data_IF_726417457010
#
_entry.id   IF_726417457010
#
_cell.length_a   1.000
_cell.length_b   1.000
_cell.length_c   1.000
_cell.angle_alpha   90.00
_cell.angle_beta   90.00
_cell.angle_gamma   90.00
#
_symmetry.space_group_name_H-M   'P 1'
#
loop_
_entity.id
_entity.type
_entity.pdbx_description
1 polymer ?
#
# COMPACT_ATOMS: atom_id res chain seq x y z
N UNK A 1 17.64 16.14 12.66
CA UNK A 1 16.30 16.31 12.71
C UNK A 1 16.19 15.35 13.84
N UNK A 2 16.08 13.86 13.77
CA UNK A 2 15.79 12.57 14.34
C UNK A 2 16.91 12.13 15.41
N UNK A 3 18.23 12.49 15.07
CA UNK A 3 19.59 12.46 16.09
C UNK A 3 19.61 13.24 17.37
N UNK A 4 18.76 13.15 18.55
CA UNK A 4 18.85 14.18 19.51
C UNK A 4 20.18 14.25 20.43
N UNK A 5 21.05 13.53 20.16
CA UNK A 5 22.38 14.16 20.52
C UNK A 5 23.40 15.38 19.71
N UNK A 6 22.62 15.00 18.37
CA UNK A 6 23.47 16.18 17.57
C UNK A 6 22.74 17.58 17.38
N UNK A 7 21.70 17.71 18.02
CA UNK A 7 20.78 18.62 18.15
C UNK A 7 21.14 19.52 19.08
N UNK A 8 22.06 19.18 20.30
CA UNK A 8 22.31 19.90 21.85
C UNK A 8 22.47 21.23 21.56
N UNK A 9 23.05 21.67 20.30
CA UNK A 9 23.99 23.15 20.45
C UNK A 9 22.41 24.09 19.80
N UNK A 10 21.29 23.34 19.22
CA UNK A 10 20.24 24.59 19.28
C UNK A 10 19.67 24.91 20.57
N UNK A 11 18.83 26.19 20.67
CA UNK A 11 17.97 26.94 21.27
C UNK A 11 16.95 25.43 21.84
N UNK A 12 16.43 25.78 23.19
CA UNK A 12 15.13 24.84 23.45
C UNK A 12 13.96 24.80 22.29
N UNK A 13 13.55 26.35 21.58
CA UNK A 13 12.39 26.52 20.82
C UNK A 13 12.60 25.87 19.82
N UNK A 14 14.11 25.73 18.70
CA UNK A 14 14.77 25.25 17.87
C UNK A 14 14.53 23.91 17.96
N UNK A 15 15.03 23.10 19.23
CA UNK A 15 14.70 22.19 19.18
C UNK A 15 13.69 21.23 19.16
N UNK A 16 12.58 22.40 19.79
CA UNK A 16 10.78 21.75 20.09
C UNK A 16 10.09 21.68 18.92
N UNK A 17 10.79 22.61 18.34
CA UNK A 17 10.33 22.35 16.86
C UNK A 17 10.49 21.62 15.92
N UNK A 18 11.83 21.44 15.77
CA UNK A 18 12.46 20.61 15.27
C UNK A 18 11.75 18.76 15.36
N UNK A 19 11.27 18.68 16.56
CA UNK A 19 10.74 17.47 17.60
C UNK A 19 9.41 17.11 16.73
N UNK A 20 8.41 18.93 16.85
CA UNK A 20 7.08 18.80 16.29
C UNK A 20 7.15 18.21 14.80
N UNK A 21 8.24 19.08 13.82
CA UNK A 21 8.19 18.66 12.17
C UNK A 21 8.31 17.41 12.48
N UNK A 22 9.43 16.63 12.98
CA UNK A 22 9.52 15.09 12.89
C UNK A 22 8.86 14.47 12.74
N UNK A 23 7.91 14.31 14.03
CA UNK A 23 7.15 13.77 14.68
C UNK A 23 5.88 13.68 13.73
N UNK A 24 5.16 14.89 13.21
CA UNK A 24 4.37 15.13 12.06
C UNK A 24 4.64 14.25 10.75
N UNK A 25 5.92 14.12 10.96
CA UNK A 25 6.36 13.63 9.38
C UNK A 25 6.35 11.89 9.54
N UNK A 26 6.56 12.02 10.69
CA UNK A 26 6.53 10.29 10.81
C UNK A 26 5.17 9.64 10.80
N UNK A 27 4.20 10.19 11.74
CA UNK A 27 3.20 10.01 11.71
C UNK A 27 2.45 10.52 10.40
N UNK A 28 2.44 10.75 9.48
CA UNK A 28 2.70 11.20 7.97
C UNK A 28 3.02 10.21 6.97
N UNK A 29 4.13 9.63 7.41
CA UNK A 29 5.04 8.79 6.01
C UNK A 29 5.90 7.35 7.01
N UNK A 30 5.59 6.58 6.60
CA UNK A 30 7.02 5.39 6.90
C UNK A 30 8.07 5.77 6.55
N UNK A 31 8.83 5.77 7.73
CA UNK A 31 10.35 6.00 7.13
C UNK A 31 11.47 5.33 7.23
N UNK A 32 12.62 5.31 6.19
CA UNK A 32 13.56 4.16 6.26
C UNK A 32 14.64 4.81 7.41
N UNK A 33 14.38 5.37 8.48
CA UNK A 33 15.44 5.55 9.28
C UNK A 33 15.05 5.19 10.29
N UNK A 34 16.41 4.12 10.77
CA UNK A 34 16.41 3.22 11.67
C UNK A 34 16.04 3.48 13.12
N UNK A 35 15.45 2.26 14.00
CA UNK A 35 15.18 3.16 15.18
C UNK A 35 15.93 3.17 16.23
N UNK A 36 17.65 2.80 15.90
CA UNK A 36 18.81 2.93 16.88
C UNK A 36 19.16 4.28 16.07
N UNK A 37 18.93 5.29 15.26
CA UNK A 37 19.17 6.18 15.03
C UNK A 37 18.42 7.17 15.54
N UNK A 38 16.96 7.20 16.22
CA UNK A 38 15.87 7.36 16.04
C UNK A 38 15.99 7.68 18.14
N UNK A 39 16.68 8.38 18.21
CA UNK A 39 17.13 9.11 19.68
C UNK A 39 16.12 10.30 20.15
N UNK A 40 15.11 10.87 19.29
CA UNK A 40 14.51 12.04 19.63
C UNK A 40 13.29 11.81 20.85
N UNK A 41 13.76 13.12 21.77
CA UNK A 41 12.19 12.73 22.72
C UNK A 41 10.92 13.16 22.27
N UNK A 42 10.28 13.21 22.88
CA UNK A 42 8.65 13.98 22.51
C UNK A 42 8.85 15.49 22.96
N UNK A 43 8.32 16.33 22.00
CA UNK A 43 8.47 17.22 22.19
C UNK A 43 7.39 18.33 23.35
N UNK A 44 7.95 19.11 23.93
CA UNK A 44 7.28 19.69 25.23
C UNK A 44 6.35 19.86 25.36
N UNK A 45 4.98 19.37 27.05
CA UNK A 45 3.83 19.24 26.91
C UNK A 45 3.18 20.56 26.98
N UNK A 46 3.62 21.61 26.95
CA UNK A 46 2.85 23.01 26.94
C UNK A 46 3.01 23.53 25.86
N UNK A 47 3.52 23.39 25.02
CA UNK A 47 3.38 23.51 23.39
C UNK A 47 2.26 22.61 22.43
N UNK A 48 2.60 21.48 23.54
CA UNK A 48 1.37 20.19 22.59
C UNK A 48 -0.07 20.33 22.73
N UNK A 49 -0.42 20.49 23.91
CA UNK A 49 -1.48 21.58 24.47
C UNK A 49 -2.93 22.52 23.52
N UNK A 50 -1.71 23.33 23.26
CA UNK A 50 -2.12 24.27 22.06
C UNK A 50 -2.34 23.78 20.60
N UNK A 51 -1.92 22.33 20.41
CA UNK A 51 -2.79 21.72 19.02
C UNK A 51 -3.23 20.24 19.16
N UNK A 52 -3.83 20.20 20.43
CA UNK A 52 -4.65 19.24 20.40
C UNK A 52 -3.85 17.78 21.38
N UNK A 53 -2.67 17.62 21.14
CA UNK A 53 -2.02 16.49 21.48
C UNK A 53 -1.46 16.50 23.16
N UNK A 54 -1.95 15.18 23.14
CA UNK A 54 -1.54 14.98 24.42
C UNK A 54 -0.05 14.28 24.54
N UNK A 55 1.31 14.46 25.10
CA UNK A 55 2.21 13.35 25.39
C UNK A 55 2.40 12.12 25.35
N UNK A 56 0.65 11.42 25.80
CA UNK A 56 0.43 10.47 26.02
C UNK A 56 0.15 9.76 24.71
N UNK A 57 -0.54 10.54 24.00
CA UNK A 57 -1.44 10.61 22.22
C UNK A 57 -0.13 10.17 21.52
N UNK A 58 1.14 10.76 21.40
CA UNK A 58 2.86 11.16 20.87
C UNK A 58 3.54 10.10 21.27
N UNK A 59 3.29 9.83 22.40
CA UNK A 59 4.02 8.04 23.11
C UNK A 59 3.73 6.89 22.38
N UNK A 60 2.17 7.09 22.07
CA UNK A 60 1.19 6.41 21.18
C UNK A 60 1.78 5.88 20.43
N UNK A 61 2.23 7.10 19.47
CA UNK A 61 2.02 7.21 18.00
C UNK A 61 3.73 6.48 17.72
N UNK A 62 4.75 7.13 18.93
CA UNK A 62 5.85 6.91 18.71
C UNK A 62 6.38 4.81 19.10
N UNK A 63 5.86 4.45 19.80
CA UNK A 63 5.58 3.13 20.41
C UNK A 63 5.17 2.11 18.80
N UNK A 64 3.78 2.91 18.05
CA UNK A 64 3.70 1.98 16.96
C UNK A 64 4.30 1.96 15.88
N UNK A 65 4.86 3.07 15.63
CA UNK A 65 5.84 3.61 14.25
C UNK A 65 7.18 2.68 14.85
N UNK A 66 7.84 2.23 16.11
CA UNK A 66 8.92 1.41 16.44
C UNK A 66 8.36 -0.10 16.20
N UNK A 67 7.14 -0.23 16.73
CA UNK A 67 6.67 -1.53 16.36
C UNK A 67 6.25 -2.16 15.07
N UNK A 68 6.13 -1.24 14.40
CA UNK A 68 6.14 -1.28 12.86
C UNK A 68 7.17 -1.49 12.17
N UNK A 69 8.66 -1.06 12.74
CA UNK A 69 9.62 -0.85 11.96
C UNK A 69 10.23 -2.34 12.40
N UNK A 70 9.84 -2.59 13.80
CA UNK A 70 10.80 -3.87 14.17
C UNK A 70 10.04 -5.41 13.43
N UNK A 71 8.56 -5.26 13.34
CA UNK A 71 8.40 -5.95 12.78
C UNK A 71 8.17 -6.60 11.40
N UNK A 72 8.57 -5.04 9.88
CA UNK A 72 9.30 -5.57 9.14
C UNK A 72 10.54 -5.76 9.19
N UNK A 73 11.32 -5.42 9.78
CA UNK A 73 12.73 -6.53 10.22
C UNK A 73 12.73 -7.56 10.96
N UNK A 74 12.02 -8.11 11.29
CA UNK A 74 12.00 -9.74 12.04
C UNK A 74 10.94 -10.30 10.90
N UNK A 75 9.97 -9.83 9.79
CA UNK A 75 9.10 -10.61 9.55
C UNK A 75 9.63 -10.73 8.07
N UNK A 76 10.64 -9.69 7.62
CA UNK A 76 10.42 -9.55 6.35
C UNK A 76 12.42 -9.48 5.75
N UNK A 77 13.15 -9.40 6.72
CA UNK A 77 14.52 -9.74 7.05
C UNK A 77 15.19 -10.79 7.65
N UNK A 78 16.61 -11.41 7.00
CA UNK A 78 17.15 -12.26 7.45
C UNK A 78 18.51 -11.12 8.33
N UNK A 79 18.49 -11.38 9.26
CA UNK A 79 19.77 -10.37 10.13
C UNK A 79 21.15 -11.15 9.82
N UNK A 80 21.26 -12.65 9.37
CA UNK A 80 22.24 -13.25 8.92
C UNK A 80 22.59 -12.99 7.25
N UNK A 81 21.80 -13.20 6.54
CA UNK A 81 22.10 -13.26 4.92
C UNK A 81 21.34 -11.82 4.92
N UNK A 82 21.15 -10.74 5.50
CA UNK A 82 20.62 -9.97 5.11
C UNK A 82 19.41 -9.65 4.22
N UNK A 83 19.43 -10.99 3.26
CA UNK A 83 17.93 -11.77 2.37
C UNK A 83 16.71 -10.91 2.99
N UNK A 84 15.54 -10.40 1.59
CA UNK A 84 14.60 -10.81 1.60
C UNK A 84 13.71 -11.92 2.06
N UNK A 85 12.94 -12.42 3.01
CA UNK A 85 12.21 -13.02 3.02
C UNK A 85 10.31 -13.09 3.52
N UNK A 86 9.87 -14.49 3.58
CA UNK A 86 8.49 -14.44 4.14
C UNK A 86 8.59 -15.24 5.78
N UNK A 87 7.87 -14.34 6.61
CA UNK A 87 7.93 -14.64 7.84
C UNK A 87 6.93 -16.04 8.07
N UNK A 88 8.12 -16.94 8.52
CA UNK A 88 7.21 -18.15 9.40
C UNK A 88 5.70 -18.18 10.31
N UNK A 89 5.33 -19.11 9.91
CA UNK A 89 3.90 -19.29 10.89
C UNK A 89 4.33 -18.68 12.34
N UNK A 90 5.46 -19.19 13.14
CA UNK A 90 5.52 -19.11 14.32
C UNK A 90 5.85 -17.61 14.32
N UNK A 91 6.76 -16.61 13.41
CA UNK A 91 7.11 -15.67 13.92
C UNK A 91 5.76 -14.76 13.57
N UNK A 92 5.19 -15.15 12.34
CA UNK A 92 3.54 -14.07 12.27
C UNK A 92 2.90 -14.35 13.76
N UNK A 93 2.56 -15.35 14.25
CA UNK A 93 1.77 -15.67 15.41
C UNK A 93 1.96 -14.56 16.64
N UNK A 94 3.66 -14.63 16.81
CA UNK A 94 4.61 -14.07 17.64
C UNK A 94 4.06 -12.57 17.90
N UNK A 95 4.56 -12.00 16.13
CA UNK A 95 4.21 -10.27 16.03
C UNK A 95 3.01 -9.86 16.12
N UNK A 96 1.75 -10.75 15.31
CA UNK A 96 0.67 -10.39 16.21
C UNK A 96 0.12 -9.69 17.58
N UNK A 97 0.31 -11.26 18.35
CA UNK A 97 0.77 -11.21 19.44
C UNK A 97 1.26 -9.84 20.37
N UNK A 98 2.87 -9.07 19.79
CA UNK A 98 3.27 -7.86 20.02
C UNK A 98 2.42 -6.68 19.61
N UNK A 99 1.69 -6.90 18.52
CA UNK A 99 0.66 -5.98 18.35
C UNK A 99 -0.45 -6.26 19.29
N UNK A 100 -1.23 -7.15 19.73
CA UNK A 100 -2.49 -7.33 20.75
C UNK A 100 -1.97 -6.37 21.73
N UNK A 101 -0.33 -7.15 22.17
CA UNK A 101 0.02 -6.64 23.66
C UNK A 101 0.28 -5.09 23.63
N UNK A 102 0.44 -4.11 22.26
CA UNK A 102 0.27 -2.50 21.82
C UNK A 102 -1.33 -2.02 22.44
N UNK A 103 -2.40 -2.94 22.14
CA UNK A 103 -3.48 -2.46 21.79
C UNK A 103 -4.40 -2.58 22.81
N UNK A 104 -3.82 -3.86 23.73
CA UNK A 104 -4.52 -3.53 25.46
C UNK A 104 -3.62 -2.39 26.23
N UNK A 105 -2.86 -1.97 25.84
CA UNK A 105 -1.82 -0.97 26.74
C UNK A 105 -2.51 0.45 26.60
N UNK A 106 -3.53 0.58 25.53
CA UNK A 106 -3.70 1.50 25.20
C UNK A 106 -5.17 2.30 25.78
N UNK A 107 -4.72 3.73 26.15
CA UNK A 107 -5.90 3.88 27.35
C UNK A 107 -6.88 4.02 26.51
N UNK A 108 -8.03 3.64 27.29
CA UNK A 108 -9.71 3.42 26.32
C UNK A 108 -10.15 5.31 25.62
N UNK A 109 -9.45 6.37 26.49
CA UNK A 109 -10.12 7.17 26.05
C UNK A 109 -9.58 7.45 24.61
N UNK A 110 -8.43 6.53 24.00
CA UNK A 110 -7.85 6.95 22.74
C UNK A 110 -8.40 5.64 22.01
N UNK A 111 -9.64 4.92 22.16
CA UNK A 111 -10.15 3.64 21.54
C UNK A 111 -11.20 4.07 20.63
N UNK A 112 -11.08 4.11 19.20
CA UNK A 112 -12.08 4.17 18.19
C UNK A 112 -13.56 4.30 18.65
N UNK A 113 -13.76 2.91 19.02
CA UNK A 113 -15.14 2.71 19.62
C UNK A 113 -16.14 3.21 20.38
N UNK A 114 -15.30 4.27 21.13
CA UNK A 114 -15.47 4.48 22.46
C UNK A 114 -15.99 6.57 22.09
N UNK A 115 -16.90 6.76 22.10
CA UNK A 115 -17.88 8.24 22.40
C UNK A 115 -17.48 8.85 23.32
N UNK A 116 -16.41 9.21 23.34
CA UNK A 116 -15.55 9.92 23.74
C UNK A 116 -15.83 11.80 23.02
N UNK A 117 -16.13 12.88 23.94
CA UNK A 117 -16.05 14.22 23.76
C UNK A 117 -14.60 14.85 23.42
N UNK A 118 -14.03 14.41 22.55
CA UNK A 118 -12.77 14.72 21.64
C UNK A 118 -13.36 16.17 20.72
N UNK A 119 -12.45 16.69 20.62
CA UNK A 119 -12.32 17.78 19.84
C UNK A 119 -12.06 17.03 18.25
N UNK A 120 -12.85 17.43 17.06
CA UNK A 120 -12.33 16.61 15.70
C UNK A 120 -11.23 16.66 15.32
N UNK A 121 -10.15 17.24 15.34
CA UNK A 121 -8.57 17.24 14.94
C UNK A 121 -7.94 16.21 15.99
N UNK A 122 -8.44 15.97 17.52
CA UNK A 122 -7.93 14.70 18.11
C UNK A 122 -8.59 13.18 17.87
N UNK A 123 -9.62 13.59 16.97
CA UNK A 123 -10.65 12.28 16.58
C UNK A 123 -9.94 12.06 15.33
N UNK A 124 -9.72 12.74 14.19
CA UNK A 124 -8.92 12.30 13.31
C UNK A 124 -7.95 11.50 13.51
N UNK A 125 -6.51 12.46 14.05
CA UNK A 125 -4.93 11.92 14.93
C UNK A 125 -5.28 10.32 15.21
N UNK A 126 -6.44 10.24 16.39
CA UNK A 126 -6.32 8.53 16.90
C UNK A 126 -7.06 7.74 16.07
N UNK A 127 -7.77 8.31 14.98
CA UNK A 127 -7.89 7.02 13.95
C UNK A 127 -7.55 7.05 12.90
N UNK A 128 -6.05 7.60 12.79
CA UNK A 128 -4.64 7.90 11.65
C UNK A 128 -4.19 6.40 12.64
N UNK A 129 -3.71 6.94 13.95
CA UNK A 129 -3.50 5.86 14.55
C UNK A 129 -3.62 4.35 14.69
N UNK A 130 -5.01 3.84 14.72
CA UNK A 130 -5.80 3.05 14.28
C UNK A 130 -5.80 2.46 12.71
N UNK A 131 -5.35 3.62 11.86
CA UNK A 131 -4.99 2.97 10.82
C UNK A 131 -3.89 2.27 10.12
N UNK A 132 -3.26 2.89 11.13
CA UNK A 132 -1.64 2.63 11.23
C UNK A 132 -1.04 1.51 11.60
N UNK A 133 -2.04 0.90 12.77
CA UNK A 133 -1.98 -0.03 13.71
C UNK A 133 -2.54 -1.14 12.69
N UNK A 134 -3.71 -1.17 12.21
CA UNK A 134 -4.30 -2.28 11.56
C UNK A 134 -3.70 -2.73 10.36
N UNK A 135 -2.91 -1.13 9.49
CA UNK A 135 -1.79 -2.15 8.12
C UNK A 135 -0.75 -2.41 8.89
N UNK A 136 -0.03 -2.40 10.29
CA UNK A 136 0.84 -2.87 10.50
C UNK A 136 0.59 -4.40 11.33
N UNK A 137 -0.61 -4.65 11.34
CA UNK A 137 -1.18 -6.10 11.27
C UNK A 137 -0.77 -6.80 10.06
N UNK A 138 -1.73 -6.25 9.11
CA UNK A 138 -2.15 -6.13 7.42
C UNK A 138 -0.74 -6.60 7.33
N UNK A 139 0.45 -5.78 7.43
CA UNK A 139 2.30 -6.39 6.80
C UNK A 139 2.75 -7.15 7.58
N UNK A 140 1.76 -8.03 8.88
CA UNK A 140 2.57 -9.69 9.49
C UNK A 140 1.85 -10.50 8.41
N UNK A 141 0.67 -10.90 8.12
CA UNK A 141 -0.43 -11.20 8.14
C UNK A 141 -0.69 -11.37 6.12
N UNK A 142 -0.14 -10.35 5.37
CA UNK A 142 -0.68 -10.93 4.25
C UNK A 142 -0.11 -11.94 3.34
N UNK A 143 1.18 -12.25 3.83
CA UNK A 143 1.40 -13.47 2.93
C UNK A 143 0.80 -14.75 3.12
N UNK A 144 -0.16 -15.09 4.44
CA UNK A 144 -0.94 -16.23 4.53
C UNK A 144 -2.17 -15.68 3.85
N UNK A 145 -2.67 -14.95 3.68
CA UNK A 145 -4.05 -14.29 2.77
C UNK A 145 -3.44 -14.70 1.44
N UNK A 146 -2.19 -14.54 0.93
CA UNK A 146 -1.76 -14.99 -0.62
C UNK A 146 -1.61 -16.36 -0.60
N UNK A 147 -1.23 -17.18 0.35
CA UNK A 147 -0.96 -18.94 0.11
C UNK A 147 -2.72 -19.24 0.72
N UNK A 148 -3.56 -18.34 0.88
CA UNK A 148 -4.70 -18.79 1.33
C UNK A 148 -5.60 -18.98 -0.34
N UNK A 149 -5.26 -17.38 -1.11
CA UNK A 149 -5.85 -17.39 -2.39
C UNK A 149 -5.29 -18.50 -3.36
N UNK A 150 -3.68 -18.49 -3.43
CA UNK A 150 -3.14 -19.80 -4.45
C UNK A 150 -3.80 -21.17 -3.91
N UNK A 151 -3.95 -21.77 -2.72
CA UNK A 151 -4.93 -22.72 -2.55
C UNK A 151 -5.95 -22.64 -3.46
N UNK A 152 -6.87 -22.12 -3.07
CA UNK A 152 -8.31 -21.92 -3.50
C UNK A 152 -8.29 -21.44 -5.02
N UNK A 153 -7.20 -20.76 -5.85
CA UNK A 153 -6.78 -20.90 -7.24
C UNK A 153 -6.17 -22.58 -7.67
N UNK A 154 -5.30 -23.07 -6.86
CA UNK A 154 -5.26 -24.25 -6.77
C UNK A 154 -6.24 -25.33 -7.12
N UNK A 155 -6.92 -25.36 -6.39
CA UNK A 155 -8.31 -26.10 -6.08
C UNK A 155 -8.95 -25.97 -7.57
N UNK A 156 -9.52 -24.95 -7.38
CA UNK A 156 -10.00 -23.89 -8.92
C UNK A 156 -9.79 -24.91 -10.67
N UNK A 157 -8.25 -24.53 -10.27
CA UNK A 157 -7.47 -25.50 -11.59
C UNK A 157 -7.05 -27.16 -11.13
N UNK A 158 -7.64 -27.73 -10.44
CA UNK A 158 -7.36 -29.17 -9.93
C UNK A 158 -5.55 -29.62 -9.77
N UNK A 159 -5.08 -28.72 -9.37
CA UNK A 159 -3.81 -28.48 -8.83
C UNK A 159 -3.27 -28.88 -7.25
N UNK A 160 -2.59 -29.34 -7.17
CA UNK A 160 -2.04 -29.57 -5.81
C UNK A 160 -1.93 -28.36 -5.14
N UNK A 161 -2.44 -28.00 -3.99
CA UNK A 161 -2.25 -27.01 -3.36
C UNK A 161 -0.73 -26.55 -2.68
N UNK A 162 -0.74 -25.39 -2.40
CA UNK A 162 1.09 -25.21 -1.94
C UNK A 162 1.61 -25.72 -0.34
N UNK A 163 2.05 -25.57 0.06
CA UNK A 163 2.74 -26.57 1.14
C UNK A 163 2.85 -25.61 2.20
N UNK A 164 1.82 -26.03 3.30
CA UNK A 164 1.61 -25.21 4.65
C UNK A 164 1.58 -25.89 5.62
N UNK A 165 2.72 -26.06 6.87
CA UNK A 165 2.65 -26.56 8.14
C UNK A 165 1.72 -26.60 8.51
N UNK A 166 0.62 -25.45 8.94
CA UNK A 166 -0.78 -25.43 9.90
C UNK A 166 -1.82 -24.74 8.86
N UNK A 167 -2.74 -25.22 8.25
CA UNK A 167 -3.78 -25.02 7.44
C UNK A 167 -4.28 -24.31 8.52
N UNK A 168 -4.78 -24.78 9.50
CA UNK A 168 -5.49 -23.98 10.28
C UNK A 168 -5.32 -22.58 11.13
N UNK A 169 -3.47 -22.70 11.27
CA UNK A 169 -3.11 -21.18 12.36
C UNK A 169 -2.95 -20.59 10.59
N UNK A 170 -2.64 -20.89 9.24
CA UNK A 170 -2.82 -20.01 7.57
C UNK A 170 -3.89 -19.61 7.43
N UNK A 171 -5.01 -19.93 7.96
CA UNK A 171 -6.32 -19.33 7.63
C UNK A 171 -6.45 -18.48 8.90
N UNK A 172 -6.30 -18.72 10.11
CA UNK A 172 -6.58 -17.77 11.06
C UNK A 172 -5.55 -16.30 10.82
N UNK A 173 -4.55 -16.73 10.11
CA UNK A 173 -3.67 -15.46 9.96
C UNK A 173 -4.48 -14.58 8.67
N UNK A 174 -4.65 -15.11 7.98
CA UNK A 174 -5.25 -15.18 6.54
C UNK A 174 -6.79 -13.94 7.21
N UNK A 175 -7.64 -14.59 7.77
CA UNK A 175 -8.43 -13.76 8.98
C UNK A 175 -8.43 -12.45 9.14
N UNK A 176 -7.13 -12.27 10.37
CA UNK A 176 -6.80 -11.24 10.78
C UNK A 176 -6.27 -10.21 10.03
N UNK A 177 -5.67 -10.57 8.53
CA UNK A 177 -5.27 -9.32 7.59
C UNK A 177 -6.50 -9.03 6.99
N UNK A 178 -7.38 -9.91 6.82
CA UNK A 178 -8.42 -9.26 6.05
C UNK A 178 -9.26 -8.38 7.24
N UNK A 179 -9.67 -8.87 8.16
CA UNK A 179 -9.88 -7.90 9.17
C UNK A 179 -9.33 -6.90 9.60
N UNK A 180 -8.48 -7.10 9.90
CA UNK A 180 -7.34 -5.78 9.89
C UNK A 180 -7.79 -4.94 8.85
N UNK A 181 -7.29 -5.11 7.61
CA UNK A 181 -7.74 -4.18 6.72
C UNK A 181 -9.20 -3.16 6.51
N UNK A 182 -10.20 -4.67 6.70
CA UNK A 182 -11.50 -4.02 7.14
C UNK A 182 -11.66 -2.92 8.43
N UNK A 183 -11.25 -3.02 9.21
CA UNK A 183 -11.21 -2.25 10.44
C UNK A 183 -10.36 -0.88 9.86
N UNK A 184 -9.32 -1.19 8.91
CA UNK A 184 -8.39 0.35 8.71
C UNK A 184 -9.51 1.29 7.92
N UNK A 185 -10.26 0.20 6.90
CA UNK A 185 -11.12 1.46 6.05
C UNK A 185 -12.21 1.50 6.88
N UNK A 186 -12.98 0.97 8.03
CA UNK A 186 -14.02 1.68 8.68
C UNK A 186 -13.30 3.00 9.46
N UNK A 187 -12.07 3.04 10.15
CA UNK A 187 -11.27 3.90 10.96
C UNK A 187 -11.56 4.98 9.99
N UNK A 188 -11.48 5.11 8.79
CA UNK A 188 -11.46 5.87 7.54
C UNK A 188 -12.58 6.51 6.79
N UNK A 189 -13.48 5.30 6.92
CA UNK A 189 -14.85 6.03 7.01
C UNK A 189 -15.47 6.63 8.42
N UNK A 190 -15.50 6.42 9.66
CA UNK A 190 -15.38 7.29 10.83
C UNK A 190 -14.88 8.60 10.57
N UNK A 191 -13.55 8.87 9.83
CA UNK A 191 -12.62 10.33 9.92
C UNK A 191 -13.18 10.91 8.33
N UNK A 192 -14.30 10.44 7.76
CA UNK A 192 -14.41 10.67 6.79
C UNK A 192 -15.51 12.55 6.82
N UNK A 193 -16.48 12.50 7.85
CA UNK A 193 -17.12 13.72 8.03
C UNK A 193 -16.35 14.67 8.90
N UNK A 194 -15.03 14.24 9.43
CA UNK A 194 -14.10 15.51 10.17
C UNK A 194 -12.67 15.63 9.12
N UNK A 195 -13.10 15.22 7.85
CA UNK A 195 -12.21 15.72 6.95
C UNK A 195 -10.63 14.65 7.00
N UNK A 196 -10.67 13.70 7.27
CA UNK A 196 -9.27 13.08 7.30
C UNK A 196 -8.89 12.58 6.36
N UNK A 197 -10.08 12.50 4.97
CA UNK A 197 -9.46 11.90 3.79
C UNK A 197 -8.79 13.12 2.90
N UNK A 198 -7.27 12.97 2.80
CA UNK A 198 -6.61 14.05 2.57
C UNK A 198 -5.93 15.14 3.59
N UNK A 199 -6.54 14.19 4.72
CA UNK A 199 -5.30 15.42 5.74
C UNK A 199 -4.08 14.98 5.66
N UNK A 200 -3.70 13.65 5.82
CA UNK A 200 -2.23 13.15 4.79
C UNK A 200 -2.30 12.57 3.28
N UNK A 201 -1.37 13.19 2.89
CA UNK A 201 -1.17 12.47 1.51
C UNK A 201 -1.00 11.37 1.48
N UNK A 202 -0.72 10.27 2.36
CA UNK A 202 -0.29 9.04 2.89
C UNK A 202 -1.84 8.12 2.70
N UNK A 203 -3.13 8.88 3.28
CA UNK A 203 -4.51 8.32 3.18
C UNK A 203 -4.55 7.40 2.14
N UNK A 204 -4.75 8.02 1.16
CA UNK A 204 -4.97 7.06 0.30
C UNK A 204 -4.31 5.98 -0.06
N UNK A 205 -2.87 6.38 0.73
CA UNK A 205 -2.04 4.79 0.53
C UNK A 205 -2.93 3.60 0.77
N UNK A 206 -3.15 3.94 2.72
CA UNK A 206 -3.70 2.80 3.40
C UNK A 206 -5.21 2.14 3.03
N UNK A 207 -6.00 3.27 2.02
CA UNK A 207 -6.76 3.36 1.63
C UNK A 207 -6.96 2.22 0.39
N UNK A 208 -6.36 2.48 -0.42
CA UNK A 208 -5.96 1.60 -1.40
C UNK A 208 -4.90 -0.24 -0.91
N UNK A 209 -4.19 -0.23 -0.38
CA UNK A 209 -3.47 -0.74 0.38
C UNK A 209 -4.85 -2.08 0.76
N UNK A 210 -5.65 -1.06 2.26
CA UNK A 210 -7.03 -2.05 2.46
C UNK A 210 -7.91 -2.77 1.44
N UNK A 211 -8.13 -2.30 0.59
CA UNK A 211 -8.76 -2.53 -0.24
C UNK A 211 -8.41 -3.16 -1.05
N UNK A 212 -7.06 -3.37 -1.78
CA UNK A 212 -6.50 -4.43 -2.16
C UNK A 212 -6.52 -5.85 -0.99
N UNK A 213 -6.21 -5.84 -0.37
CA UNK A 213 -6.22 -7.11 0.93
C UNK A 213 -7.54 -7.47 0.75
N UNK A 214 -8.98 -6.36 0.96
CA UNK A 214 -10.04 -7.26 1.03
C UNK A 214 -10.34 -7.68 0.05
N UNK A 215 -10.34 -7.06 -1.42
CA UNK A 215 -10.52 -7.99 -2.22
C UNK A 215 -9.96 -9.21 -2.72
N UNK A 216 -8.71 -9.39 -2.27
CA UNK A 216 -7.73 -10.35 -2.70
C UNK A 216 -8.55 -12.06 -1.85
N UNK A 217 -9.07 -11.18 -1.03
CA UNK A 217 -9.85 -12.19 -0.14
C UNK A 217 -11.07 -13.42 -0.76
N UNK A 218 -11.60 -12.34 -1.59
CA UNK A 218 -12.71 -12.33 -2.37
C UNK A 218 -12.17 -13.36 -3.95
N UNK A 219 -10.55 -13.66 -4.01
CA UNK A 219 -10.11 -13.70 -5.34
C UNK A 219 -10.32 -15.30 -5.36
N UNK A 220 -10.79 -15.89 -6.41
CA UNK A 220 -10.72 -17.19 -6.41
C UNK A 220 -11.44 -18.48 -5.46
N UNK A 221 -12.55 -17.54 -5.04
CA UNK A 221 -13.51 -18.73 -3.49
C UNK A 221 -14.45 -19.53 -4.65
N UNK A 222 -14.61 -20.41 -3.80
CA UNK A 222 -15.49 -21.58 -4.23
C UNK A 222 -16.81 -21.18 -4.55
N UNK A 223 -17.83 -21.19 -6.13
CA UNK A 223 -18.94 -20.71 -6.46
C UNK A 223 -19.97 -21.39 -5.54
N UNK A 224 -19.53 -22.10 -4.60
CA UNK A 224 -20.77 -22.75 -3.82
C UNK A 224 -20.49 -22.50 -2.84
N UNK A 225 -19.68 -21.35 -1.90
CA UNK A 225 -19.50 -20.73 -0.91
C UNK A 225 -20.52 -19.73 -0.82
N UNK A 226 -21.23 -19.52 0.31
CA UNK A 226 -22.65 -18.50 0.39
C UNK A 226 -21.60 -17.35 1.01
N UNK A 227 -21.91 -16.05 0.60
CA UNK A 227 -21.69 -15.32 1.21
C UNK A 227 -22.15 -14.65 2.58
N UNK A 228 -21.35 -14.94 3.82
CA UNK A 228 -21.55 -14.89 4.73
C UNK A 228 -22.16 -13.11 4.96
N UNK A 229 -23.11 -12.32 6.15
CA UNK A 229 -22.65 -11.85 6.53
C UNK A 229 -21.70 -10.89 7.10
N UNK A 230 -20.58 -10.80 7.47
CA UNK A 230 -19.33 -10.53 7.28
C UNK A 230 -18.71 -10.39 6.40
N UNK A 231 -18.98 -10.94 5.01
CA UNK A 231 -17.94 -10.55 3.54
C UNK A 231 -19.03 -10.26 3.13
N UNK A 232 -20.56 -9.26 3.25
CA UNK A 232 -21.41 -8.59 2.69
C UNK A 232 -21.21 -7.35 3.48
N UNK A 233 -20.38 -7.14 4.66
CA UNK A 233 -19.79 -6.06 5.21
C UNK A 233 -19.09 -5.77 4.74
N UNK A 234 -17.74 -6.65 4.86
CA UNK A 234 -16.66 -5.83 3.88
C UNK A 234 -16.74 -5.47 2.44
N UNK A 235 -17.29 -6.37 1.80
CA UNK A 235 -17.84 -5.60 0.14
C UNK A 235 -18.29 -4.23 0.55
N UNK A 236 -19.54 -4.14 1.61
CA UNK A 236 -20.15 -2.28 1.57
C UNK A 236 -19.07 -1.35 1.74
N UNK A 237 -18.32 -1.59 2.67
CA UNK A 237 -17.05 -1.32 3.20
C UNK A 237 -16.39 -0.51 2.25
N UNK A 238 -15.64 -1.29 1.58
CA UNK A 238 -15.05 -1.31 0.26
C UNK A 238 -15.89 -0.45 -1.20
N UNK A 239 -16.87 -0.88 -1.03
CA UNK A 239 -17.80 -0.13 -2.29
C UNK A 239 -18.37 1.19 -1.93
N UNK A 240 -18.08 1.69 -0.35
CA UNK A 240 -18.69 3.03 0.39
C UNK A 240 -17.40 3.87 0.21
N UNK A 241 -16.24 3.24 0.10
CA UNK A 241 -15.09 3.81 0.09
C UNK A 241 -14.95 3.77 -1.34
N UNK A 242 -14.58 3.10 -2.00
CA UNK A 242 -14.31 3.38 -3.47
C UNK A 242 -15.07 3.96 -4.36
N UNK A 243 -16.22 4.03 -3.63
CA UNK A 243 -17.58 5.90 -4.81
C UNK A 243 -16.84 6.82 -4.28
N UNK A 244 -16.69 7.20 -2.41
CA UNK A 244 -16.19 8.38 -1.57
C UNK A 244 -14.65 8.73 -2.63
N UNK A 245 -13.71 7.75 -3.23
CA UNK A 245 -12.57 8.21 -3.56
C UNK A 245 -13.05 8.43 -5.45
N UNK A 246 -13.99 7.68 -5.93
CA UNK A 246 -14.23 7.97 -7.26
C UNK A 246 -14.78 9.48 -7.22
N UNK A 247 -15.51 10.03 -6.22
CA UNK A 247 -15.99 11.18 -6.59
C UNK A 247 -14.84 12.59 -6.10
N UNK A 248 -13.57 12.05 -6.11
CA UNK A 248 -12.31 12.87 -5.87
C UNK A 248 -11.83 13.10 -7.14
N UNK A 249 -11.77 14.58 -7.60
CA UNK A 249 -11.76 15.34 -9.27
C UNK A 249 -10.19 15.58 -8.89
N UNK A 250 -9.34 15.64 -8.18
CA UNK A 250 -7.93 15.93 -7.58
C UNK A 250 -7.02 14.49 -7.24
N UNK A 251 -6.58 14.38 -8.14
CA UNK A 251 -5.41 13.06 -7.26
C UNK A 251 -4.36 12.76 -8.12
N UNK A 252 -2.96 12.71 -6.93
CA UNK A 252 -1.88 13.16 -7.77
C UNK A 252 -2.16 11.86 -8.65
N UNK A 253 -0.85 11.99 -9.99
CA UNK A 253 -1.21 11.19 -10.70
C UNK A 253 -1.23 9.18 -10.47
N UNK A 254 -0.07 9.32 -9.35
CA UNK A 254 -0.08 7.79 -8.80
C UNK A 254 -0.98 7.64 -8.20
N UNK A 255 -1.80 8.32 -7.27
CA UNK A 255 -3.30 7.56 -6.72
C UNK A 255 -3.76 7.56 -7.65
N UNK A 256 -3.79 8.59 -8.92
CA UNK A 256 -5.19 8.40 -9.67
C UNK A 256 -4.78 6.90 -10.48
N UNK A 257 -3.66 6.69 -10.37
CA UNK A 257 -3.39 4.63 -11.20
C UNK A 257 -3.61 4.34 -9.91
N UNK A 258 -3.49 4.15 -8.94
CA UNK A 258 -3.85 3.31 -7.98
C UNK A 258 -5.08 3.18 -7.93
N UNK A 259 -5.53 4.25 -7.83
CA UNK A 259 -7.56 4.34 -7.91
C UNK A 259 -7.91 2.95 -9.17
N UNK A 260 -7.34 3.52 -10.13
CA UNK A 260 -8.18 3.09 -11.11
C UNK A 260 -7.67 0.92 -11.05
N UNK A 261 -6.53 0.51 -10.81
CA UNK A 261 -5.87 -0.91 -10.26
C UNK A 261 -6.95 -1.35 -8.98
N UNK A 262 -7.15 -0.51 -8.23
CA UNK A 262 -8.39 -0.69 -6.77
C UNK A 262 -9.71 -1.41 -7.56
N UNK A 263 -10.51 0.34 -8.59
CA UNK A 263 -11.23 -0.04 -9.00
C UNK A 263 -11.39 -1.56 -9.95
N UNK A 264 -10.49 -1.65 -10.58
CA UNK A 264 -10.56 -3.19 -11.96
C UNK A 264 -10.49 -3.75 -11.04
N UNK A 265 -9.56 -4.01 -9.65
CA UNK A 265 -9.63 -5.41 -8.92
C UNK A 265 -10.37 -5.30 -8.01
N UNK A 266 -10.71 -4.75 -7.71
CA UNK A 266 -12.76 -4.94 -6.87
C UNK A 266 -13.15 -5.55 -7.65
N UNK A 267 -13.51 -5.05 -9.00
CA UNK A 267 -14.49 -5.44 -10.22
C UNK A 267 -14.40 -6.91 -10.15
N UNK A 268 -12.91 -7.62 -11.10
CA UNK A 268 -12.50 -8.89 -10.76
C UNK A 268 -12.93 -9.57 -10.06
N UNK A 269 -12.91 -9.06 -8.69
CA UNK A 269 -13.42 -9.82 -7.51
C UNK A 269 -14.77 -9.94 -7.13
N UNK A 270 -15.80 -9.42 -7.87
CA UNK A 270 -17.14 -9.28 -7.36
C UNK A 270 -17.23 -7.89 -6.74
N UNK A 271 -16.29 -7.34 -5.95
CA UNK A 271 -16.62 -6.45 -4.59
C UNK A 271 -17.71 -5.70 -5.58
N UNK A 272 -17.17 -4.77 -6.26
CA UNK A 272 -17.28 -3.43 -6.82
C UNK A 272 -17.80 -3.65 -8.58
N UNK A 273 -19.61 -3.11 -8.53
CA UNK A 273 -19.88 -2.94 -9.93
C UNK A 273 -19.30 -1.87 -10.49
N UNK A 274 -18.69 -1.31 -11.22
CA UNK A 274 -18.58 0.14 -12.09
C UNK A 274 -19.74 0.50 -12.50
N UNK A 275 -20.67 1.59 -11.91
CA UNK A 275 -22.10 2.06 -12.48
C UNK A 275 -21.56 2.10 -14.10
N UNK A 276 -22.13 1.12 -14.90
CA UNK A 276 -22.35 1.84 -16.41
C UNK A 276 -22.59 2.95 -16.35
N UNK A 277 -21.57 4.00 -17.22
CA UNK A 277 -21.78 4.91 -17.60
C UNK A 277 -22.67 4.92 -18.55
N UNK A 278 -23.46 5.51 -18.97
CA UNK A 278 -24.51 5.52 -20.72
C UNK A 278 -23.65 5.61 -21.60
N UNK A 279 -22.71 6.21 -21.66
CA UNK A 279 -21.75 6.95 -22.85
C UNK A 279 -20.75 6.38 -23.53
N UNK A 280 -20.55 4.97 -23.52
CA UNK A 280 -20.35 3.85 -24.45
C UNK A 280 -20.95 3.29 -25.37
N UNK A 281 -22.19 3.53 -26.97
CA UNK A 281 -22.60 2.63 -27.27
C UNK A 281 -21.83 1.24 -27.34
N UNK A 282 -22.67 0.22 -27.78
CA UNK A 282 -21.78 -0.86 -28.37
C UNK A 282 -21.30 -0.68 -29.18
N UNK A 283 -19.42 -1.42 -29.36
CA UNK A 283 -19.03 -1.20 -30.69
C UNK A 283 -19.20 -1.91 -31.75
N UNK A 284 -19.93 -1.58 -32.28
CA UNK A 284 -20.64 -2.21 -33.76
C UNK A 284 -19.47 -2.42 -34.89
N UNK A 285 -19.48 -3.63 -35.07
CA UNK A 285 -18.04 -4.07 -36.29
C UNK A 285 -18.38 -3.01 -37.34
N UNK A 286 -17.01 -2.64 -37.65
CA UNK A 286 -16.98 -1.53 -38.75
C UNK A 286 -17.30 -2.35 -40.10
N UNK A 287 -18.05 -1.97 -40.78
CA UNK A 287 -18.92 -2.57 -42.17
C UNK A 287 -17.79 -1.13 -42.93
N UNK A 288 -17.54 -0.96 -43.77
CA UNK A 288 -17.21 -0.30 -44.77
C UNK A 288 -18.19 1.24 -45.18
N UNK A 289 -17.97 2.43 -45.13
CA UNK A 289 -18.26 3.04 -46.42
C UNK A 289 -17.08 5.02 -46.22
N UNK A 290 -16.70 4.80 -47.04
CA UNK A 290 -16.09 5.73 -47.60
C UNK A 290 -16.94 7.51 -47.37
N UNK A 291 -16.63 8.63 -47.18
CA UNK A 291 -16.38 9.56 -47.83
C UNK A 291 -15.53 11.01 -47.28
N UNK A 292 -14.77 11.32 -48.17
CA UNK A 292 -13.95 12.47 -47.47
C UNK A 292 -15.15 13.80 -47.81
N UNK A 293 -14.91 14.72 -47.05
CA UNK A 293 -14.76 16.07 -47.14
C UNK A 293 -14.33 17.41 -46.44
N UNK A 294 -12.97 18.03 -46.40
CA UNK A 294 -12.39 19.23 -47.51
C UNK A 294 -12.83 20.23 -45.61
N UNK A 295 -11.87 20.76 -45.03
CA UNK A 295 -11.16 22.04 -44.99
C UNK A 295 -11.32 22.72 -44.25
N UNK A 296 -10.41 23.31 -43.46
CA UNK A 296 -10.10 24.80 -43.42
C UNK A 296 -10.34 25.57 -42.49
N UNK A 297 -9.17 26.03 -41.67
CA UNK A 297 -8.92 27.59 -40.84
C UNK A 297 -8.38 27.93 -39.18
N UNK A 298 -7.34 28.42 -39.78
CA UNK A 298 -6.62 29.18 -38.89
C UNK A 298 -6.07 28.67 -37.67
N UNK A 299 -5.00 29.52 -36.60
CA UNK A 299 -4.12 30.48 -36.70
C UNK A 299 -3.21 30.66 -35.70
N UNK A 300 -2.02 30.73 -35.55
CA UNK A 300 -1.68 31.08 -34.58
C UNK A 300 -0.91 30.91 -33.57
N UNK A 301 0.33 30.59 -33.21
CA UNK A 301 1.15 30.74 -31.84
C UNK A 301 1.07 32.06 -31.23
N UNK A 302 0.97 31.45 -29.60
CA UNK A 302 1.83 32.64 -28.75
C UNK A 302 2.30 32.14 -27.57
N UNK A 303 4.18 31.58 -27.92
CA UNK A 303 4.92 31.39 -26.30
C UNK A 303 4.06 31.87 -24.92
N UNK A 304 4.25 31.16 -24.19
CA UNK A 304 5.19 31.34 -22.43
C UNK A 304 5.91 30.15 -21.93
N UNK A 305 6.98 31.03 -22.36
CA UNK A 305 8.17 30.45 -21.65
C UNK A 305 8.36 30.33 -20.21
N UNK A 306 7.72 29.31 -19.80
CA UNK A 306 8.05 29.02 -18.14
C UNK A 306 9.29 28.35 -17.89
N UNK A 307 9.77 28.70 -17.49
CA UNK A 307 11.38 28.12 -16.67
C UNK A 307 11.14 26.23 -16.16
N UNK A 308 12.22 25.40 -16.78
CA UNK A 308 11.47 24.43 -16.45
C UNK A 308 12.09 23.82 -15.21
N UNK A 309 10.95 23.47 -14.77
CA UNK A 309 11.23 23.10 -13.06
C UNK A 309 11.88 21.86 -13.22
N UNK A 310 13.21 21.67 -12.98
CA UNK A 310 14.11 20.92 -12.89
C UNK A 310 13.98 19.94 -11.64
N UNK A 311 13.52 20.19 -10.31
CA UNK A 311 13.09 19.83 -9.43
C UNK A 311 11.79 18.78 -9.60
N UNK A 312 10.45 18.81 -10.41
CA UNK A 312 9.70 18.50 -10.61
C UNK A 312 9.76 17.16 -11.58
N UNK A 313 10.41 16.58 -12.81
CA UNK A 313 11.05 15.91 -13.37
C UNK A 313 11.66 14.90 -12.90
N UNK A 314 12.74 15.46 -11.62
CA UNK A 314 13.71 14.47 -11.46
C UNK A 314 12.60 13.10 -10.30
N UNK A 315 11.21 13.54 -9.51
CA UNK A 315 10.69 13.07 -9.15
C UNK A 315 10.02 12.31 -9.81
N UNK A 316 9.12 12.29 -10.83
CA UNK A 316 8.36 11.93 -12.19
C UNK A 316 9.63 10.61 -13.24
N UNK A 317 11.15 11.13 -12.99
CA UNK A 317 11.77 10.41 -14.22
C UNK A 317 11.95 9.36 -13.00
N UNK A 318 12.24 9.38 -11.96
CA UNK A 318 12.44 7.85 -10.75
C UNK A 318 11.49 7.22 -10.55
N UNK A 319 9.79 7.49 -10.74
CA UNK A 319 9.32 7.00 -10.77
C UNK A 319 8.93 6.62 -12.42
N UNK A 320 9.44 6.36 -13.26
CA UNK A 320 9.29 6.06 -14.37
C UNK A 320 10.12 4.96 -14.85
N UNK A 321 11.47 4.91 -14.18
CA UNK A 321 12.27 3.72 -14.33
C UNK A 321 12.73 2.64 -12.90
N UNK A 322 11.20 2.12 -12.81
CA UNK A 322 10.94 0.92 -11.91
C UNK A 322 10.58 -0.52 -12.97
N UNK A 323 10.86 -0.33 -14.06
CA UNK A 323 11.29 -1.46 -14.97
C UNK A 323 10.68 -1.93 -15.21
N UNK A 324 8.71 -1.84 -14.65
CA UNK A 324 7.59 -2.32 -14.91
C UNK A 324 6.67 -2.03 -15.83
N UNK A 325 7.17 -1.90 -17.70
CA UNK A 325 6.35 -2.11 -18.02
C UNK A 325 4.92 -2.38 -18.17
N UNK A 326 3.57 -2.43 -17.46
CA UNK A 326 2.29 -2.95 -17.46
C UNK A 326 1.75 -2.70 -18.40
N UNK A 327 2.26 -1.70 -19.26
CA UNK A 327 1.15 -1.19 -20.67
C UNK A 327 1.02 -2.59 -21.69
N UNK A 328 2.10 -3.31 -21.95
CA UNK A 328 1.91 -4.45 -22.97
C UNK A 328 0.51 -5.75 -22.09
N UNK A 329 0.24 -6.18 -21.04
CA UNK A 329 -0.93 -7.00 -21.35
C UNK A 329 -2.24 -6.62 -21.60
N UNK A 330 -2.07 -5.51 -22.40
CA UNK A 330 -3.70 -4.87 -23.56
C UNK A 330 -3.36 -5.47 -24.42
N UNK A 331 -2.06 -5.83 -24.97
CA UNK A 331 -1.93 -6.31 -26.42
C UNK A 331 -2.19 -7.64 -26.49
N UNK A 332 -1.57 -8.71 -25.55
CA UNK A 332 -2.30 -10.15 -26.13
C UNK A 332 -3.78 -11.12 -26.07
N UNK A 333 -4.55 -10.04 -26.05
CA UNK A 333 -6.03 -10.65 -26.18
C UNK A 333 -6.54 -10.86 -27.60
N UNK A 334 -5.44 -10.54 -28.54
CA UNK A 334 -6.06 -10.20 -30.23
C UNK A 334 -5.08 -11.51 -31.20
N UNK A 335 -5.18 -12.78 -30.50
CA UNK A 335 -4.56 -13.37 -32.04
C UNK A 335 -4.77 -14.94 -31.69
N UNK A 336 -5.91 -15.79 -31.28
CA UNK A 336 -5.93 -16.96 -31.47
C UNK A 336 -6.17 -17.15 -32.81
N UNK A 337 -5.24 -18.17 -33.69
CA UNK A 337 -5.12 -19.35 -34.64
C UNK A 337 -3.68 -19.99 -34.48
N UNK A 338 -3.65 -21.31 -34.28
CA UNK A 338 -3.48 -22.76 -35.10
C UNK A 338 -1.89 -23.49 -34.68
N UNK A 339 -2.65 -24.36 -33.83
CA UNK A 339 -1.44 -25.98 -34.33
C UNK A 339 -0.44 -26.35 -34.15
N UNK A 340 0.23 -26.70 -33.04
CA UNK A 340 0.12 -28.48 -32.90
C UNK A 340 1.15 -29.27 -31.77
N UNK A 341 0.48 -30.06 -31.84
CA UNK A 341 1.03 -30.98 -30.42
C UNK A 341 1.93 -31.96 -31.33
N UNK A 342 2.97 -33.11 -30.56
CA UNK A 342 3.97 -32.99 -29.26
C UNK A 342 5.04 -33.79 -30.12
N UNK A 343 6.25 -33.01 -29.01
CA UNK A 343 7.15 -33.53 -29.44
C UNK A 343 8.31 -33.75 -28.26
N UNK A 344 8.61 -35.05 -27.74
CA UNK A 344 9.46 -35.15 -26.58
C UNK A 344 10.71 -34.92 -26.37
N UNK A 345 11.36 -34.01 -25.56
CA UNK A 345 12.78 -33.27 -25.39
C UNK A 345 13.06 -33.73 -23.75
N UNK A 346 13.89 -34.55 -24.12
CA UNK A 346 14.33 -34.52 -22.59
C UNK A 346 15.41 -33.96 -21.87
N UNK A 347 15.10 -33.15 -20.77
CA UNK A 347 16.31 -32.84 -20.03
C UNK A 347 17.12 -33.78 -19.28
N UNK A 348 18.67 -33.27 -20.07
CA UNK A 348 19.60 -33.71 -18.85
C UNK A 348 21.11 -32.85 -19.97
N UNK A 349 21.79 -31.99 -18.44
CA UNK A 349 23.14 -31.22 -18.87
C UNK A 349 23.04 -29.80 -19.55
N UNK A 350 23.57 -28.97 -19.07
CA UNK A 350 24.53 -28.72 -18.10
C UNK A 350 24.21 -27.15 -17.24
N UNK A 351 24.79 -26.98 -16.63
CA UNK A 351 25.97 -27.32 -16.02
C UNK A 351 26.51 -26.24 -15.19
N UNK A 352 27.25 -27.12 -13.75
CA UNK A 352 27.57 -26.24 -12.24
C UNK A 352 27.48 -25.05 -12.39
N UNK A 353 27.47 -23.91 -11.64
CA UNK A 353 27.94 -22.47 -11.56
C UNK A 353 29.50 -22.38 -11.30
N UNK A 354 29.98 -21.59 -11.78
CA UNK A 354 31.84 -21.96 -11.58
C UNK A 354 31.77 -20.13 -10.22
N UNK A 355 32.53 -20.64 -9.11
CA UNK A 355 31.95 -19.65 -7.76
C UNK A 355 33.35 -18.50 -8.31
N UNK A 356 32.70 -17.14 -7.79
CA UNK A 356 33.62 -16.26 -7.79
C UNK A 356 32.82 -14.71 -9.19
N UNK A 357 31.56 -14.57 -9.12
CA UNK A 357 31.13 -13.31 -9.55
C UNK A 357 30.27 -12.71 -8.76
N UNK A 358 30.35 -11.99 -8.15
CA UNK A 358 29.14 -11.39 -7.20
C UNK A 358 29.13 -10.17 -7.94
N UNK A 359 27.30 -10.22 -8.83
CA UNK A 359 26.74 -8.91 -9.48
C UNK A 359 26.46 -7.71 -9.00
N UNK A 360 27.22 -7.08 -8.70
CA UNK A 360 27.31 -5.71 -7.48
C UNK A 360 26.55 -4.79 -8.49
N UNK A 361 25.17 -4.72 -8.47
CA UNK A 361 24.57 -3.72 -9.10
C UNK A 361 24.66 -2.17 -8.94
N UNK A 362 25.79 -2.22 -7.82
CA UNK A 362 26.05 -0.48 -7.12
C UNK A 362 27.24 0.03 -8.35
N UNK A 363 28.08 -1.34 -9.26
CA UNK A 363 29.28 -1.10 -9.50
C UNK A 363 28.59 -0.33 -11.43
N UNK A 364 27.32 -0.59 -11.90
CA UNK A 364 26.55 -0.31 -13.02
C UNK A 364 26.33 1.03 -12.69
N UNK A 365 25.88 1.50 -11.73
CA UNK A 365 25.45 3.10 -12.04
C UNK A 365 26.75 4.02 -11.79
N UNK A 366 27.64 3.77 -11.27
CA UNK A 366 29.14 4.92 -11.31
C UNK A 366 30.05 4.65 -11.94
N UNK A 367 29.76 3.66 -13.58
CA UNK A 367 30.57 3.89 -14.72
C UNK A 367 30.21 5.22 -15.70
N UNK A 368 29.17 5.67 -14.93
CA UNK A 368 27.94 6.76 -16.34
C UNK A 368 29.14 8.37 -16.13
N UNK A 369 29.65 8.33 -14.71
CA UNK A 369 30.79 9.94 -14.15
C UNK A 369 31.73 10.12 -14.36
N UNK A 370 32.65 9.09 -15.25
CA UNK A 370 33.91 9.72 -15.21
C UNK A 370 33.94 9.06 -17.25
N UNK A 371 33.91 10.53 -18.10
CA UNK A 371 33.86 10.07 -18.94
C UNK A 371 34.03 11.98 -19.64
N UNK A 372 34.49 12.68 -19.05
CA UNK A 372 34.50 14.13 -20.02
C UNK A 372 35.78 14.82 -19.71
N UNK A 373 37.03 13.79 -21.05
CA UNK A 373 38.34 15.03 -21.44
C UNK A 373 37.61 15.50 -22.73
#
# INVERSE_FOLDING_TARGET
MHRGGSNSDFDAIERNTRRQVFWSVILGRPTVIDDVEMKMRVPDTSMLEEQGMSADFLNLGFELTQLSYRIRQRAYFDPITAEERSPTLQVAVNLLRECDDFYARVPRYFLPDLTFPAPPGQKVKILLLFVYYYHTRCIVSRDFLIIKVERDIAYMENRLPPISENWDTTFALSDDCVESAHQSLRCVLAGREFGMIGYSYVDLFFIFHSVLIVCADFLARPREQQISAKDQERRDTVRAMLDHVHAMKSLAPTYGTLKAIAMQFAGITGVYEEPVTPDNPPTQTPGQSTEEQSASGQDSAMSEIGTPDLEEDWFASATKNLGLDFSDLNQLSGGAHQVAQPGDIGFSRYAQPMANQVDDWTARTLRGMHNFD
#
